data_IF_511805654911
#
_entry.id   IF_511805654911
#
_cell.length_a   1.000
_cell.length_b   1.000
_cell.length_c   1.000
_cell.angle_alpha   90.00
_cell.angle_beta   90.00
_cell.angle_gamma   90.00
#
_symmetry.space_group_name_H-M   'P 1'
#
loop_
_entity.id
_entity.type
_entity.pdbx_description
1 polymer ?
#
# COMPACT_ATOMS: atom_id res chain seq x y z
N UNK A 1 -27.20 -39.07 10.36
CA UNK A 1 -27.15 -37.40 10.78
C UNK A 1 -26.38 -36.85 9.54
N UNK A 2 -26.52 -36.39 8.87
CA UNK A 2 -26.32 -35.69 7.49
C UNK A 2 -26.10 -34.34 7.48
N UNK A 3 -24.70 -33.76 7.20
CA UNK A 3 -24.13 -32.52 7.78
C UNK A 3 -25.28 -32.34 6.14
N UNK A 4 -25.60 -30.96 6.23
CA UNK A 4 -26.16 -30.30 5.34
C UNK A 4 -24.74 -28.83 4.97
N UNK A 5 -24.54 -29.57 3.27
CA UNK A 5 -23.78 -28.61 2.90
C UNK A 5 -24.01 -26.80 2.96
N UNK A 6 -23.81 -26.37 3.85
CA UNK A 6 -24.24 -24.73 4.51
C UNK A 6 -23.64 -23.84 3.51
N UNK A 7 -23.10 -24.44 2.32
CA UNK A 7 -22.72 -23.54 0.90
C UNK A 7 -23.95 -23.60 0.34
N UNK A 8 -24.78 -24.51 0.33
CA UNK A 8 -26.90 -24.48 -0.67
C UNK A 8 -27.72 -23.31 0.57
N UNK A 9 -27.40 -23.51 1.28
CA UNK A 9 -28.18 -22.81 2.39
C UNK A 9 -27.78 -20.95 1.90
N UNK A 10 -26.91 -20.59 2.33
CA UNK A 10 -26.24 -19.62 1.48
C UNK A 10 -26.88 -19.28 0.59
N UNK A 11 -26.51 -19.44 -0.65
CA UNK A 11 -27.34 -19.37 -1.93
C UNK A 11 -28.53 -19.57 -2.33
N UNK A 12 -29.22 -20.14 -1.66
CA UNK A 12 -30.68 -19.70 -1.32
C UNK A 12 -31.61 -18.89 -1.20
N UNK A 13 -30.98 -18.43 0.43
CA UNK A 13 -31.34 -17.69 0.98
C UNK A 13 -31.17 -15.80 0.47
N UNK A 14 -29.48 -15.99 -0.28
CA UNK A 14 -29.23 -15.07 -1.61
C UNK A 14 -30.39 -14.86 -2.30
N UNK A 15 -30.71 -15.92 -2.66
CA UNK A 15 -30.95 -15.71 -4.43
C UNK A 15 -33.19 -15.07 -4.14
N UNK A 16 -33.27 -15.62 -2.77
CA UNK A 16 -34.35 -15.34 -2.26
C UNK A 16 -34.61 -14.23 -2.03
N UNK A 17 -33.80 -12.80 -1.87
CA UNK A 17 -33.63 -11.31 -1.33
C UNK A 17 -33.01 -11.05 -3.14
N UNK A 18 -33.03 -11.70 -4.03
CA UNK A 18 -32.51 -11.11 -5.76
C UNK A 18 -31.56 -10.94 -6.20
N UNK A 19 -30.00 -11.45 -5.04
CA UNK A 19 -28.61 -11.45 -5.24
C UNK A 19 -28.55 -12.75 -5.85
N UNK A 20 -28.10 -12.27 -7.05
CA UNK A 20 -27.24 -12.87 -7.91
C UNK A 20 -26.16 -13.65 -7.40
N UNK A 21 -25.45 -14.71 -7.92
CA UNK A 21 -24.08 -14.37 -7.67
C UNK A 21 -23.46 -13.98 -9.14
N UNK A 22 -22.41 -13.23 -8.72
CA UNK A 22 -21.90 -12.20 -9.94
C UNK A 22 -21.34 -13.67 -10.38
N UNK A 23 -21.28 -14.04 -11.57
CA UNK A 23 -20.44 -15.28 -12.49
C UNK A 23 -19.07 -14.28 -12.32
N UNK A 24 -18.12 -14.61 -11.25
CA UNK A 24 -16.86 -14.20 -11.69
C UNK A 24 -16.33 -15.10 -12.95
N UNK A 25 -16.51 -13.86 -14.43
CA UNK A 25 -16.11 -14.14 -15.08
C UNK A 25 -13.97 -14.32 -15.08
N UNK A 26 -13.51 -14.74 -15.13
CA UNK A 26 -12.35 -15.26 -15.75
C UNK A 26 -11.80 -14.66 -16.47
N UNK A 27 -10.96 -13.63 -16.50
CA UNK A 27 -10.60 -13.27 -17.85
C UNK A 27 -9.62 -14.22 -18.30
N UNK A 28 -9.76 -15.12 -19.43
CA UNK A 28 -9.44 -15.77 -20.15
C UNK A 28 -7.73 -14.87 -20.27
N UNK A 29 -6.52 -15.39 -19.67
CA UNK A 29 -5.19 -14.90 -20.05
C UNK A 29 -5.14 -15.76 -21.54
N UNK A 30 -5.11 -14.26 -22.43
CA UNK A 30 -4.59 -14.84 -23.75
C UNK A 30 -3.49 -15.34 -24.17
N UNK A 31 -2.94 -16.35 -23.78
CA UNK A 31 -1.54 -16.79 -24.16
C UNK A 31 -1.26 -16.39 -25.48
N UNK A 32 -0.70 -15.22 -26.16
CA UNK A 32 0.27 -14.90 -27.23
C UNK A 32 1.35 -15.53 -27.45
N UNK A 33 1.81 -16.40 -28.25
CA UNK A 33 2.48 -17.34 -28.71
C UNK A 33 4.16 -16.32 -29.15
N UNK A 34 5.36 -17.06 -29.11
CA UNK A 34 6.46 -17.26 -28.64
C UNK A 34 7.06 -16.54 -30.20
N UNK A 35 7.77 -15.42 -29.49
CA UNK A 35 9.15 -15.21 -30.69
C UNK A 35 10.41 -14.08 -29.69
N UNK A 36 11.22 -14.97 -30.00
CA UNK A 36 12.71 -14.68 -29.60
C UNK A 36 12.81 -14.49 -27.70
N UNK A 37 13.11 -15.49 -27.06
CA UNK A 37 13.87 -15.36 -25.47
C UNK A 37 14.87 -13.77 -25.32
N UNK A 38 14.31 -12.60 -25.06
CA UNK A 38 14.44 -12.00 -24.09
C UNK A 38 14.18 -12.64 -22.67
N UNK A 39 14.99 -12.33 -21.71
CA UNK A 39 14.46 -12.88 -20.99
C UNK A 39 13.68 -11.93 -20.49
N UNK A 40 12.36 -12.71 -19.91
CA UNK A 40 10.88 -11.98 -19.80
C UNK A 40 11.45 -11.13 -18.37
N UNK A 41 10.62 -10.06 -18.14
CA UNK A 41 11.35 -9.41 -17.24
C UNK A 41 10.21 -9.33 -16.15
N UNK A 42 10.75 -9.25 -15.18
CA UNK A 42 10.41 -9.59 -13.49
C UNK A 42 8.68 -9.36 -13.37
N UNK A 43 7.79 -10.09 -13.49
CA UNK A 43 6.09 -9.74 -13.06
C UNK A 43 5.90 -8.35 -12.55
N UNK A 44 6.40 -8.17 -11.50
CA UNK A 44 6.64 -6.58 -11.74
C UNK A 44 7.20 -5.62 -11.82
N UNK A 45 8.10 -5.80 -13.00
CA UNK A 45 8.26 -4.93 -13.89
C UNK A 45 7.75 -4.66 -15.07
N UNK A 46 6.67 -5.85 -15.54
CA UNK A 46 6.04 -6.11 -16.92
C UNK A 46 5.41 -4.99 -17.66
N UNK A 47 4.77 -3.87 -16.69
CA UNK A 47 4.45 -2.77 -17.24
C UNK A 47 5.09 -1.30 -17.21
N UNK A 48 6.41 -2.10 -16.71
CA UNK A 48 7.29 -0.70 -15.98
C UNK A 48 7.22 0.17 -17.38
N UNK A 49 7.60 -0.04 -18.93
CA UNK A 49 8.13 0.69 -20.44
C UNK A 49 6.44 1.54 -20.29
N UNK A 50 5.43 1.12 -19.65
CA UNK A 50 4.45 1.86 -20.27
C UNK A 50 3.17 3.00 -18.93
N UNK A 51 4.43 2.88 -18.13
CA UNK A 51 3.74 3.77 -16.59
C UNK A 51 5.00 5.55 -17.01
N UNK A 52 3.91 6.32 -17.14
CA UNK A 52 4.05 7.61 -17.06
C UNK A 52 4.12 8.26 -15.93
N UNK A 53 5.16 8.73 -15.33
CA UNK A 53 5.29 9.06 -13.84
C UNK A 53 4.53 11.01 -14.06
N UNK A 54 4.68 11.54 -15.10
CA UNK A 54 4.18 13.02 -15.51
C UNK A 54 2.52 12.69 -15.47
N UNK A 55 1.96 11.93 -15.89
CA UNK A 55 0.53 11.72 -15.55
C UNK A 55 -0.05 11.30 -14.49
N UNK A 56 0.98 10.81 -13.60
CA UNK A 56 0.60 9.70 -12.06
C UNK A 56 0.39 10.76 -11.10
N UNK A 57 -0.84 10.28 -10.44
CA UNK A 57 -1.53 10.85 -9.44
C UNK A 57 -0.32 10.05 -8.11
N UNK A 58 -0.07 11.09 -7.26
CA UNK A 58 0.41 10.53 -5.91
C UNK A 58 -0.68 9.61 -4.80
N UNK A 59 -0.53 8.82 -4.53
CA UNK A 59 -1.16 8.29 -2.74
C UNK A 59 -0.31 7.84 -2.21
N UNK A 60 -1.18 7.12 -0.94
CA UNK A 60 -0.26 6.97 0.25
C UNK A 60 0.50 6.47 -0.05
N UNK A 61 1.05 5.09 -0.79
CA UNK A 61 2.40 4.03 -1.20
C UNK A 61 2.46 4.04 -2.91
N UNK A 62 1.75 4.56 -3.45
CA UNK A 62 1.84 4.18 -4.58
C UNK A 62 1.29 5.30 -5.30
N UNK A 63 1.88 5.56 -7.25
CA UNK A 63 1.50 6.46 -7.86
C UNK A 63 0.54 6.14 -8.85
N UNK A 64 -0.45 6.31 -9.65
CA UNK A 64 -1.42 5.99 -10.36
C UNK A 64 -1.98 7.24 -11.27
N UNK A 65 -2.50 6.47 -12.57
CA UNK A 65 -3.33 7.14 -13.46
C UNK A 65 -4.64 6.44 -14.15
N UNK A 66 -5.92 6.86 -14.76
CA UNK A 66 -6.42 6.01 -15.52
C UNK A 66 -5.99 6.33 -17.12
N UNK A 67 -6.11 5.37 -17.87
CA UNK A 67 -5.74 5.79 -18.78
C UNK A 67 -6.77 5.60 -20.15
N UNK A 68 -7.94 5.04 -19.74
CA UNK A 68 -9.51 4.55 -20.11
C UNK A 68 -10.43 4.40 -19.19
N UNK A 69 -11.43 4.47 -20.07
CA UNK A 69 -12.76 4.25 -18.78
C UNK A 69 -12.36 3.07 -17.73
N UNK A 70 -11.89 1.98 -18.28
CA UNK A 70 -11.47 0.70 -17.47
C UNK A 70 -10.52 0.43 -17.08
N UNK A 71 -8.89 0.83 -17.63
CA UNK A 71 -7.75 0.78 -17.41
C UNK A 71 -6.94 1.62 -16.64
N UNK A 72 -6.01 0.72 -15.71
CA UNK A 72 -5.29 2.10 -14.43
C UNK A 72 -4.16 1.63 -14.42
N UNK A 73 -3.05 2.45 -14.69
CA UNK A 73 -1.51 2.45 -14.06
C UNK A 73 -1.49 2.53 -12.45
N UNK A 74 -0.81 1.66 -12.40
CA UNK A 74 -0.45 1.83 -10.76
C UNK A 74 1.69 1.92 -10.58
N UNK A 75 2.49 2.31 -9.67
CA UNK A 75 3.32 2.30 -9.93
C UNK A 75 3.64 2.34 -7.93
N UNK A 76 4.49 1.34 -7.56
CA UNK A 76 5.04 1.59 -5.85
C UNK A 76 6.56 2.16 -6.26
N UNK A 77 6.60 3.33 -5.56
CA UNK A 77 7.92 3.97 -6.00
C UNK A 77 8.36 4.14 -7.03
N UNK A 78 10.13 3.83 -7.01
CA UNK A 78 10.79 4.30 -8.81
C UNK A 78 11.92 3.75 -8.45
N UNK A 79 12.69 2.66 -9.04
CA UNK A 79 13.87 2.58 -8.81
C UNK A 79 14.69 3.14 -8.13
N UNK A 80 15.21 2.34 -7.29
CA UNK A 80 16.36 3.31 -5.90
C UNK A 80 15.79 4.06 -5.17
N UNK A 81 14.35 4.51 -5.39
CA UNK A 81 13.26 4.94 -4.57
C UNK A 81 12.48 4.90 -3.61
N UNK A 82 11.86 4.23 -3.08
CA UNK A 82 11.03 3.61 -2.03
C UNK A 82 9.96 4.43 -1.27
N UNK A 83 8.49 4.19 -1.41
CA UNK A 83 7.87 5.03 -0.58
C UNK A 83 7.77 5.56 0.70
N UNK A 84 7.92 6.69 1.41
CA UNK A 84 8.45 7.28 2.96
C UNK A 84 7.29 5.94 3.42
N UNK A 85 6.14 6.22 3.21
CA UNK A 85 5.23 5.49 4.04
C UNK A 85 5.77 3.97 4.15
N UNK A 86 6.13 3.07 3.09
CA UNK A 86 6.81 1.90 3.04
C UNK A 86 7.95 1.62 4.21
N UNK A 87 8.73 2.74 3.71
CA UNK A 87 10.05 2.87 4.30
C UNK A 87 10.15 2.90 5.76
N UNK A 88 9.10 3.73 6.59
CA UNK A 88 8.64 3.98 7.97
C UNK A 88 8.51 2.35 8.47
N UNK A 89 6.83 2.08 7.69
CA UNK A 89 6.43 1.08 8.29
C UNK A 89 7.81 -0.13 8.14
N UNK A 90 8.82 -0.38 7.40
CA UNK A 90 9.65 -1.63 7.60
C UNK A 90 10.71 -1.18 9.16
N UNK A 91 10.89 -0.03 9.37
CA UNK A 91 11.81 -0.07 10.17
C UNK A 91 11.77 -0.48 11.92
N UNK A 92 12.32 -1.24 12.32
CA UNK A 92 12.63 -1.58 13.73
C UNK A 92 11.87 -3.23 13.72
N UNK A 93 12.45 -4.10 12.77
CA UNK A 93 13.06 -5.59 12.45
C UNK A 93 11.29 -6.13 12.53
N UNK A 94 10.09 -5.16 12.12
CA UNK A 94 8.93 -5.82 11.94
C UNK A 94 8.73 -6.03 10.59
N UNK A 95 9.47 -6.89 9.93
CA UNK A 95 8.99 -6.92 8.25
C UNK A 95 7.83 -7.74 7.97
N UNK A 96 7.29 -8.96 8.80
CA UNK A 96 6.03 -9.43 8.79
C UNK A 96 4.93 -8.77 8.75
N UNK A 97 5.25 -7.91 10.11
CA UNK A 97 3.82 -7.18 10.15
C UNK A 97 3.55 -5.95 8.98
N UNK A 98 4.98 -5.27 8.89
CA UNK A 98 5.23 -4.45 7.49
C UNK A 98 4.27 -4.71 6.35
N UNK A 99 4.46 -6.47 5.53
CA UNK A 99 4.47 -7.35 4.72
C UNK A 99 2.87 -6.96 4.52
N UNK A 100 2.32 -7.06 5.85
CA UNK A 100 0.95 -7.88 5.77
C UNK A 100 0.05 -6.02 5.49
N UNK A 101 0.60 -5.52 6.13
CA UNK A 101 -0.18 -4.33 6.38
C UNK A 101 -0.09 -3.63 4.48
N UNK A 102 0.94 -3.28 4.18
CA UNK A 102 1.38 -3.46 2.39
C UNK A 102 0.63 -4.19 1.39
N UNK A 103 0.08 -5.85 2.11
CA UNK A 103 -0.62 -6.35 1.19
C UNK A 103 -1.65 -6.08 1.03
N UNK A 104 -2.77 -5.51 2.33
CA UNK A 104 -4.08 -5.44 2.52
C UNK A 104 -4.03 -3.64 1.34
N UNK A 105 -2.95 -2.98 1.63
CA UNK A 105 -3.52 -1.53 0.88
C UNK A 105 -3.48 -2.14 -0.84
N UNK A 106 -2.38 -3.07 -1.38
CA UNK A 106 -2.20 -3.58 -2.55
C UNK A 106 -3.34 -4.22 -2.94
N UNK A 107 -3.91 -5.02 -2.16
CA UNK A 107 -5.23 -5.21 -2.08
C UNK A 107 -6.49 -4.23 -2.47
N UNK A 108 -7.22 -3.27 -1.77
CA UNK A 108 -7.81 -3.00 -1.22
C UNK A 108 -7.51 -2.08 -2.14
N UNK A 109 -6.65 -1.18 -2.66
CA UNK A 109 -6.36 0.02 -3.39
C UNK A 109 -5.68 -0.24 -4.50
N UNK A 110 -4.98 -0.92 -4.83
CA UNK A 110 -4.21 -1.25 -6.18
C UNK A 110 -5.08 -2.48 -7.18
N UNK A 111 -6.25 -3.32 -6.71
CA UNK A 111 -6.98 -4.61 -6.53
C UNK A 111 -5.71 -5.53 -7.16
N UNK A 112 -4.30 -5.63 -6.38
CA UNK A 112 -3.23 -6.43 -6.54
C UNK A 112 -3.64 -7.45 -5.56
N UNK A 113 -4.02 -8.41 -5.80
CA UNK A 113 -4.23 -9.76 -5.11
C UNK A 113 -3.62 -10.39 -4.16
N UNK A 114 -3.85 -10.45 -2.63
CA UNK A 114 -2.29 -11.09 -1.88
C UNK A 114 -1.86 -11.87 -2.72
N UNK A 115 -2.04 -13.07 -2.95
CA UNK A 115 -1.75 -14.12 -3.75
C UNK A 115 -1.16 -14.11 -5.46
N UNK A 116 -1.28 -12.66 -5.93
CA UNK A 116 -0.38 -12.19 -7.30
C UNK A 116 0.82 -12.99 -6.88
N UNK A 117 0.88 -13.24 -8.32
CA UNK A 117 2.90 -13.67 -8.85
C UNK A 117 3.40 -12.39 -8.40
N UNK A 118 2.91 -11.14 -8.78
CA UNK A 118 3.41 -9.66 -9.18
C UNK A 118 4.06 -9.07 -7.90
N UNK A 119 3.20 -9.47 -6.52
CA UNK A 119 3.10 -8.62 -5.51
C UNK A 119 4.61 -9.92 -4.75
N UNK A 120 4.13 -11.07 -4.66
CA UNK A 120 5.45 -11.63 -4.25
C UNK A 120 6.34 -11.70 -4.74
N UNK A 121 6.75 -11.87 -6.22
CA UNK A 121 7.57 -11.66 -6.38
C UNK A 121 8.72 -10.22 -5.98
N UNK A 122 8.41 -8.99 -6.56
CA UNK A 122 7.94 -7.80 -6.14
C UNK A 122 8.74 -7.56 -4.29
N UNK A 123 8.26 -8.38 -3.48
CA UNK A 123 8.97 -8.35 -2.46
C UNK A 123 9.65 -9.16 -2.03
N UNK A 124 9.81 -10.42 -2.86
CA UNK A 124 10.86 -11.30 -2.62
C UNK A 124 11.62 -10.48 -3.35
N UNK A 125 12.36 -10.13 -4.36
CA UNK A 125 13.56 -9.01 -5.05
C UNK A 125 13.86 -8.29 -4.19
N UNK A 126 12.65 -7.35 -3.62
CA UNK A 126 12.92 -5.85 -2.83
C UNK A 126 13.77 -6.15 -1.26
N UNK A 127 13.78 -7.90 -0.67
CA UNK A 127 14.43 -8.64 0.35
C UNK A 127 15.93 -7.82 1.28
N UNK A 128 16.96 -7.56 0.16
CA UNK A 128 17.71 -7.29 0.93
C UNK A 128 17.27 -5.25 1.03
N UNK A 129 17.11 -4.52 -0.36
CA UNK A 129 16.62 -2.91 0.13
C UNK A 129 16.00 -3.35 1.73
N UNK A 130 14.86 -3.70 1.93
CA UNK A 130 13.98 -4.32 2.88
C UNK A 130 13.99 -4.82 4.11
N UNK A 131 15.19 -5.31 4.13
CA UNK A 131 16.11 -5.65 5.35
C UNK A 131 17.36 -4.87 5.65
N UNK A 132 17.64 -4.08 5.17
CA UNK A 132 18.61 -2.99 5.42
C UNK A 132 17.68 -1.65 5.74
N UNK A 133 17.11 -1.73 5.39
CA UNK A 133 15.74 -0.72 6.24
C UNK A 133 15.46 -1.31 7.65
N UNK A 134 14.83 -2.15 7.94
CA UNK A 134 14.70 -2.86 8.82
C UNK A 134 16.04 -3.12 10.05
N UNK A 135 17.07 -3.09 9.78
CA UNK A 135 17.72 -3.68 10.45
C UNK A 135 18.94 -1.84 10.63
N UNK A 136 18.30 -0.60 10.30
CA UNK A 136 18.58 0.49 10.50
C UNK A 136 19.15 0.49 11.93
N UNK A 137 19.80 0.32 12.64
CA UNK A 137 19.72 0.51 14.02
C UNK A 137 20.83 1.66 14.54
N UNK A 138 19.96 2.75 14.68
CA UNK A 138 20.31 3.81 15.23
C UNK A 138 20.10 3.96 16.59
N UNK A 139 21.20 3.10 17.27
CA UNK A 139 21.19 2.73 18.68
C UNK A 139 21.23 4.20 19.85
N UNK A 140 21.35 5.06 19.13
CA UNK A 140 21.55 6.22 19.72
C UNK A 140 19.74 6.81 19.94
N UNK A 141 19.03 6.43 20.51
CA UNK A 141 17.99 7.64 20.92
C UNK A 141 19.18 8.87 21.27
N UNK A 142 18.51 10.11 20.23
CA UNK A 142 18.61 11.92 20.87
C UNK A 142 18.27 11.53 22.26
N UNK A 143 18.31 10.52 23.33
CA UNK A 143 17.97 11.30 24.49
C UNK A 143 19.66 11.67 24.74
N UNK A 144 19.86 12.44 24.29
CA UNK A 144 21.02 13.35 25.05
C UNK A 144 20.01 13.64 26.24
N UNK A 145 20.40 13.50 27.44
CA UNK A 145 20.34 14.29 28.56
C UNK A 145 21.06 15.82 28.35
N UNK A 146 19.57 16.68 28.77
CA UNK A 146 19.55 17.79 28.68
C UNK A 146 18.95 18.53 27.24
N UNK A 147 17.44 17.95 27.23
CA UNK A 147 16.88 18.79 26.13
C UNK A 147 16.38 19.67 26.13
N UNK A 148 16.71 21.05 26.13
CA UNK A 148 15.82 22.68 25.90
C UNK A 148 14.26 22.20 25.30
N UNK A 149 12.98 22.30 26.59
CA UNK A 149 11.85 21.93 25.97
C UNK A 149 11.60 22.81 24.44
N UNK A 150 11.99 23.29 23.48
CA UNK A 150 11.28 24.45 22.74
C UNK A 150 11.80 24.15 21.24
N UNK A 151 12.11 22.40 20.88
CA UNK A 151 11.45 22.50 19.59
C UNK A 151 10.78 22.42 19.28
N UNK A 152 10.76 22.70 18.00
CA UNK A 152 8.78 22.85 17.45
C UNK A 152 9.01 21.66 16.71
N UNK A 153 7.13 21.08 16.89
CA UNK A 153 6.86 19.99 15.47
C UNK A 153 6.96 20.72 14.49
N UNK A 154 7.67 19.91 13.30
CA UNK A 154 7.98 18.58 13.26
C UNK A 154 9.60 17.99 13.77
N UNK A 155 10.23 18.92 13.95
CA UNK A 155 11.83 18.37 14.59
C UNK A 155 12.09 17.30 15.56
N UNK A 156 10.83 17.36 16.78
CA UNK A 156 11.14 16.64 17.61
C UNK A 156 10.87 15.42 17.26
N UNK A 157 10.04 14.60 16.27
CA UNK A 157 10.18 13.96 15.52
C UNK A 157 11.34 12.80 15.07
N UNK A 158 12.20 13.89 14.47
CA UNK A 158 13.59 13.31 14.35
C UNK A 158 14.54 12.67 15.19
N UNK A 159 13.80 12.88 16.49
CA UNK A 159 14.40 12.08 17.67
C UNK A 159 13.99 10.61 18.35
N UNK A 160 13.09 10.48 17.40
CA UNK A 160 12.13 8.96 17.63
C UNK A 160 13.00 7.69 17.47
N UNK A 161 13.15 6.58 18.30
CA UNK A 161 13.75 5.89 18.06
C UNK A 161 13.16 5.22 16.69
N UNK A 162 14.07 4.65 15.73
CA UNK A 162 12.99 3.71 14.60
C UNK A 162 11.71 2.73 14.79
N UNK A 163 12.11 2.17 15.74
CA UNK A 163 10.74 1.56 16.30
C UNK A 163 9.60 1.81 16.84
N UNK A 164 9.84 3.54 17.05
CA UNK A 164 8.56 4.16 17.87
C UNK A 164 7.93 5.10 16.48
N UNK A 165 9.13 5.70 14.99
CA UNK A 165 8.65 5.80 14.18
C UNK A 165 7.50 4.65 13.29
N UNK A 166 8.00 3.66 13.19
CA UNK A 166 7.59 2.32 12.60
C UNK A 166 6.39 2.40 13.61
N UNK A 167 6.34 2.46 14.58
CA UNK A 167 5.00 2.02 15.61
C UNK A 167 3.77 2.90 15.39
N UNK A 168 4.28 4.20 15.29
CA UNK A 168 3.28 4.93 15.10
C UNK A 168 2.78 5.15 13.52
N UNK A 169 3.32 4.74 12.52
CA UNK A 169 3.09 4.72 11.50
C UNK A 169 2.31 3.62 11.35
N UNK A 170 2.09 2.48 11.66
CA UNK A 170 1.68 1.27 11.38
C UNK A 170 0.20 1.35 12.65
N UNK A 171 0.07 1.61 13.45
CA UNK A 171 -0.50 2.00 14.41
C UNK A 171 -2.18 3.27 13.44
N UNK A 172 -1.25 4.29 12.77
CA UNK A 172 -2.44 5.51 11.65
C UNK A 172 -2.68 4.55 10.70
N UNK A 173 -1.88 4.17 10.25
CA UNK A 173 -2.21 3.07 9.04
C UNK A 173 -3.57 2.04 9.39
N UNK A 174 -3.17 1.31 9.97
CA UNK A 174 -4.24 0.49 10.40
C UNK A 174 -5.13 1.24 10.83
N UNK A 175 -5.95 2.55 11.13
CA UNK A 175 -7.00 3.01 11.62
C UNK A 175 -7.48 3.83 10.19
N UNK A 176 -6.63 4.14 8.46
CA UNK A 176 -6.63 4.65 7.76
C UNK A 176 -7.48 3.33 6.96
N UNK A 177 -7.14 2.08 7.20
CA UNK A 177 -7.36 1.31 5.93
C UNK A 177 -7.57 0.16 6.82
N UNK A 178 -8.78 0.18 7.58
CA UNK A 178 -9.21 -0.74 8.54
C UNK A 178 -9.70 -1.98 7.21
N UNK A 179 -9.24 -2.95 7.92
CA UNK A 179 -9.43 -4.21 7.25
C UNK A 179 -11.38 -4.24 7.02
N UNK A 180 -11.70 -4.15 6.57
CA UNK A 180 -12.90 -4.33 5.89
C UNK A 180 -13.71 -5.87 5.65
N UNK A 181 -13.75 -6.65 6.59
CA UNK A 181 -14.29 -8.34 6.12
C UNK A 181 -15.66 -8.35 5.51
N UNK A 182 -16.18 -7.67 5.21
CA UNK A 182 -17.65 -7.61 4.44
C UNK A 182 -17.62 -6.98 2.92
N UNK A 183 -17.25 -7.43 2.19
CA UNK A 183 -17.30 -6.69 0.59
C UNK A 183 -18.44 -7.27 0.38
N UNK A 184 -19.09 -7.90 0.85
CA UNK A 184 -20.64 -8.15 0.54
C UNK A 184 -21.90 -7.47 0.54
N UNK A 185 -22.07 -6.06 1.71
CA UNK A 185 -22.51 -5.24 2.06
C UNK A 185 -22.53 -4.34 1.33
N UNK A 186 -21.56 -3.84 0.29
CA UNK A 186 -21.51 -2.32 -0.12
C UNK A 186 -22.52 -2.52 -1.80
N UNK A 187 -23.89 -3.29 -1.76
CA UNK A 187 -24.93 -2.96 -2.69
C UNK A 187 -25.78 -2.38 -2.87
N UNK A 188 -26.15 -2.02 -1.36
CA UNK A 188 -27.33 -1.25 -1.09
C UNK A 188 -26.84 0.45 -1.41
N UNK A 189 -27.69 0.73 -2.00
CA UNK A 189 -27.83 1.91 -2.10
C UNK A 189 -27.62 2.97 -0.72
N UNK A 190 -28.44 2.48 0.26
CA UNK A 190 -28.24 3.03 1.77
C UNK A 190 -26.65 2.93 2.79
N UNK A 191 -26.53 1.64 2.28
CA UNK A 191 -24.92 1.41 2.45
C UNK A 191 -23.60 2.60 1.93
N UNK A 192 -24.47 2.94 0.23
CA UNK A 192 -23.40 3.87 -0.29
C UNK A 192 -23.89 5.48 0.16
N UNK A 193 -25.32 5.68 0.78
CA UNK A 193 -25.21 6.67 1.40
C UNK A 193 -25.11 6.89 3.02
N UNK A 194 -24.49 5.54 3.57
CA UNK A 194 -24.19 5.96 4.95
C UNK A 194 -22.38 6.35 4.31
N UNK A 195 -21.95 5.88 3.68
CA UNK A 195 -20.49 6.35 3.01
C UNK A 195 -20.47 7.43 2.67
N UNK A 196 -21.65 8.38 2.71
CA UNK A 196 -21.63 10.06 2.52
C UNK A 196 -21.64 10.51 3.65
N UNK A 197 -22.11 10.27 4.64
CA UNK A 197 -22.77 10.71 5.94
C UNK A 197 -21.42 12.14 5.67
N UNK A 198 -21.83 13.12 6.30
CA UNK A 198 -20.80 14.43 6.61
C UNK A 198 -19.41 14.11 7.55
N UNK A 199 -20.47 13.48 9.06
CA UNK A 199 -19.32 12.89 9.77
C UNK A 199 -18.22 11.68 9.31
N UNK A 200 -18.67 10.52 8.18
CA UNK A 200 -18.24 9.93 7.90
C UNK A 200 -16.01 10.47 7.18
N UNK A 201 -17.18 11.41 6.36
CA UNK A 201 -15.78 12.16 5.31
C UNK A 201 -15.22 13.00 6.00
N UNK A 202 -15.39 13.50 7.19
CA UNK A 202 -14.81 14.07 8.31
C UNK A 202 -13.79 13.50 8.99
N UNK A 203 -14.41 12.82 8.92
CA UNK A 203 -13.01 11.26 10.29
C UNK A 203 -12.29 10.91 9.04
N UNK A 204 -12.72 10.55 7.47
CA UNK A 204 -11.91 10.09 6.86
C UNK A 204 -10.45 11.31 6.79
N UNK A 205 -11.37 12.24 5.85
CA UNK A 205 -10.62 13.54 6.28
C UNK A 205 -9.41 13.84 7.23
N UNK A 206 -9.87 13.54 8.45
CA UNK A 206 -8.96 13.64 9.58
C UNK A 206 -7.63 12.27 9.54
N UNK A 207 -8.11 11.26 9.06
CA UNK A 207 -7.07 10.52 8.85
C UNK A 207 -6.12 10.23 7.45
N UNK A 208 -6.66 11.01 6.68
CA UNK A 208 -5.74 10.96 5.53
C UNK A 208 -4.85 12.27 6.02
N UNK A 209 -4.79 13.51 6.71
CA UNK A 209 -4.13 14.72 7.13
C UNK A 209 -3.39 13.99 8.25
N UNK A 210 -3.69 13.08 8.89
CA UNK A 210 -2.85 12.17 9.83
C UNK A 210 -1.44 11.43 9.55
N UNK A 211 -1.79 11.25 8.31
CA UNK A 211 -1.32 10.23 7.45
C UNK A 211 0.02 11.43 6.66
N UNK A 212 -0.24 12.01 5.85
CA UNK A 212 -0.08 13.07 5.68
C UNK A 212 1.21 13.70 6.33
N UNK A 213 0.49 13.68 7.53
CA UNK A 213 1.38 14.85 8.67
C UNK A 213 2.73 13.43 8.39
N UNK A 214 2.59 12.45 8.94
CA UNK A 214 3.43 10.87 9.18
C UNK A 214 4.23 11.30 8.56
N UNK A 215 3.52 10.89 6.69
CA UNK A 215 5.16 11.02 6.13
C UNK A 215 5.94 12.26 6.10
N UNK A 216 5.48 13.79 6.40
CA UNK A 216 6.33 14.77 6.73
C UNK A 216 7.34 14.17 7.67
N UNK A 217 6.47 13.98 8.81
CA UNK A 217 7.16 13.33 10.38
C UNK A 217 8.68 12.32 9.67
N UNK A 218 8.41 11.53 8.94
CA UNK A 218 9.11 10.45 8.48
C UNK A 218 10.34 10.82 7.41
N UNK A 219 9.91 11.19 6.66
CA UNK A 219 10.60 12.04 5.67
C UNK A 219 11.36 12.96 6.84
N UNK A 220 11.09 13.99 7.51
CA UNK A 220 12.09 14.53 7.99
C UNK A 220 13.04 13.43 9.24
N UNK A 221 12.61 12.32 9.84
CA UNK A 221 13.18 11.80 10.17
C UNK A 221 14.61 11.15 9.59
N UNK A 222 14.13 10.88 8.04
CA UNK A 222 15.34 9.96 7.31
C UNK A 222 16.52 10.59 6.72
N UNK A 223 15.76 12.20 6.33
CA UNK A 223 16.76 13.25 6.56
C UNK A 223 17.66 13.28 7.31
N UNK A 224 16.96 13.60 8.47
CA UNK A 224 18.41 13.98 9.70
C UNK A 224 18.72 12.59 9.70
N UNK A 225 18.53 11.24 9.21
CA UNK A 225 19.44 9.99 8.79
C UNK A 225 20.80 10.15 7.96
N UNK A 226 20.60 11.37 7.39
CA UNK A 226 21.69 11.62 5.77
C UNK A 226 20.62 10.48 4.68
N UNK A 227 19.81 10.03 4.89
CA UNK A 227 19.21 9.98 3.28
C UNK A 227 18.76 10.95 2.57
N UNK A 228 18.77 10.69 1.34
CA UNK A 228 17.90 11.72 0.14
C UNK A 228 16.45 11.52 0.40
N UNK A 229 15.87 12.40 0.14
CA UNK A 229 14.02 12.52 0.44
C UNK A 229 13.83 13.15 -0.58
N UNK A 230 13.12 12.79 -1.58
CA UNK A 230 12.17 13.67 -2.28
C UNK A 230 10.70 13.89 -2.20
N UNK A 231 10.93 15.21 -1.35
CA UNK A 231 9.41 15.46 -0.46
C UNK A 231 7.94 15.46 -1.06
N UNK A 232 8.33 15.94 -2.91
CA UNK A 232 7.53 16.23 -3.97
C UNK A 232 6.93 14.57 -3.94
N UNK A 233 7.50 13.79 -4.32
CA UNK A 233 7.00 12.49 -4.38
C UNK A 233 6.74 11.86 -3.08
N UNK A 234 7.22 11.86 -2.38
CA UNK A 234 7.00 11.46 -0.69
C UNK A 234 8.44 10.12 -0.75
N UNK A 235 9.21 9.62 -1.34
CA UNK A 235 10.19 8.86 -1.44
C UNK A 235 11.42 9.19 -0.92
N UNK A 236 12.12 8.07 -0.52
CA UNK A 236 13.32 7.66 0.56
C UNK A 236 14.44 7.30 -0.80
N UNK A 237 15.99 7.68 -1.10
CA UNK A 237 16.64 6.87 -1.54
C UNK A 237 17.38 5.66 -0.57
N UNK A 238 16.96 4.19 -1.55
CA UNK A 238 17.29 3.61 -1.25
C UNK A 238 17.92 2.79 -2.46
N UNK A 239 19.16 2.44 -2.86
CA UNK A 239 19.85 1.85 -3.33
C UNK A 239 19.99 0.20 -3.72
N UNK A 240 18.99 -0.39 -4.43
CA UNK A 240 18.68 -1.34 -5.31
C UNK A 240 17.12 -1.86 -4.66
N UNK A 241 16.67 -0.75 -4.38
CA UNK A 241 14.92 -0.85 -4.79
C UNK A 241 14.08 -1.15 -6.01
N UNK A 242 13.54 -1.97 -5.72
CA UNK A 242 12.90 -2.09 -7.27
C UNK A 242 11.24 -1.60 -7.41
N UNK A 243 10.75 -0.47 -7.88
CA UNK A 243 9.34 -0.48 -8.54
C UNK A 243 8.40 -1.24 -8.72
N UNK A 244 7.41 -1.70 -8.14
CA UNK A 244 6.23 -2.17 -8.97
C UNK A 244 5.62 -1.58 -9.59
N UNK A 245 5.64 -2.31 -10.88
CA UNK A 245 4.35 -1.54 -12.12
C UNK A 245 3.26 -2.56 -12.40
N UNK A 246 1.77 -1.88 -12.39
CA UNK A 246 1.29 -3.02 -12.46
C UNK A 246 0.02 -2.56 -13.73
N UNK A 247 -0.85 -2.48 -14.32
CA UNK A 247 -1.80 -2.03 -15.00
C UNK A 247 -3.07 -3.06 -15.15
N UNK A 248 -3.63 -2.45 -13.91
CA UNK A 248 -5.20 -3.33 -13.81
C UNK A 248 -6.41 -3.11 -15.08
N UNK A 249 -7.35 -3.43 -15.33
CA UNK A 249 -8.88 -3.49 -16.01
C UNK A 249 -9.87 -3.98 -14.89
N UNK A 250 -10.60 -2.88 -14.82
CA UNK A 250 -11.78 -2.95 -14.00
C UNK A 250 -12.56 -3.11 -14.92
N UNK A 251 -12.96 -4.41 -15.26
CA UNK A 251 -14.50 -5.51 -16.04
C UNK A 251 -15.67 -4.96 -14.54
N UNK A 252 -16.29 -4.03 -14.79
CA UNK A 252 -18.01 -4.47 -14.38
C UNK A 252 -18.81 -5.04 -14.42
#
# INVERSE_FOLDING_TARGET
MRLLDSTSLIDRVLGRFGYEKSQVVKPAVQAVVDEVAEIAPLAHRASKASFDYAKAERSDMSFHYGCDEDTYHYAIGKDDWIPVSIAAMLLGKRLKEARQLIQVYADSQLWLRPESDVFLEWWETNAAPFERIATLDFDVPLYATDVPLEMDWPAKFSRMAPLEVSYQYRRCWKRVYVDMTEDFLAVSPVHADLGRLPALRDVETGLRNLLTTLDQFSMTWFEARGFKVDWELGLVQVEGYEALFYCSVQAY
#
